data_IF_003693008163
#
_entry.id   IF_003693008163
#
_cell.length_a   1.000
_cell.length_b   1.000
_cell.length_c   1.000
_cell.angle_alpha   90.00
_cell.angle_beta   90.00
_cell.angle_gamma   90.00
#
_symmetry.space_group_name_H-M   'P 1'
#
loop_
_entity.id
_entity.type
_entity.pdbx_description
1 polymer ?
#
# COMPACT_ATOMS: atom_id res chain seq x y z
N UNK A 1 19.34 -9.41 28.23
CA UNK A 1 18.04 -9.85 27.40
C UNK A 1 17.87 -8.96 26.19
N UNK A 2 18.97 -8.64 25.60
CA UNK A 2 19.24 -7.21 24.95
C UNK A 2 19.35 -7.32 23.23
N UNK A 3 18.85 -8.28 22.34
CA UNK A 3 18.74 -8.34 21.21
C UNK A 3 17.60 -8.88 20.67
N UNK A 4 16.07 -8.18 20.64
CA UNK A 4 15.41 -7.89 19.74
C UNK A 4 15.63 -6.85 18.70
N UNK A 5 16.24 -7.64 17.43
CA UNK A 5 16.33 -6.95 16.39
C UNK A 5 14.73 -5.34 15.70
N UNK A 6 15.85 -4.02 15.83
CA UNK A 6 14.51 -3.23 15.44
C UNK A 6 14.20 -3.46 14.07
N UNK A 7 14.24 -4.25 13.41
CA UNK A 7 13.37 -4.26 11.77
C UNK A 7 12.16 -5.30 12.54
N UNK A 8 12.23 -6.10 13.57
CA UNK A 8 11.31 -6.96 13.83
C UNK A 8 10.15 -6.11 14.74
N UNK A 9 11.17 -5.30 15.41
CA UNK A 9 9.92 -4.39 16.39
C UNK A 9 9.07 -3.06 15.20
N UNK A 10 9.71 -2.67 14.23
CA UNK A 10 9.20 -1.91 13.35
C UNK A 10 8.55 -2.81 12.57
N UNK A 11 8.72 -3.98 12.06
CA UNK A 11 7.50 -4.75 10.87
C UNK A 11 6.73 -4.94 12.03
N UNK A 12 6.55 -5.16 13.28
CA UNK A 12 5.68 -5.48 14.32
C UNK A 12 4.68 -4.43 14.32
N UNK A 13 5.18 -3.32 14.21
CA UNK A 13 4.06 -2.49 14.42
C UNK A 13 3.35 -1.55 13.08
N UNK A 14 3.87 -2.29 11.74
CA UNK A 14 3.79 -1.81 10.90
C UNK A 14 2.38 -2.78 10.67
N UNK A 15 2.46 -3.85 10.95
CA UNK A 15 1.62 -4.97 10.88
C UNK A 15 0.82 -4.91 11.57
N UNK A 16 0.57 -4.72 12.85
CA UNK A 16 -0.46 -4.30 14.13
C UNK A 16 -1.04 -3.19 13.37
N UNK A 17 -0.90 -2.52 13.23
CA UNK A 17 -1.14 -0.64 12.99
C UNK A 17 -2.30 -0.84 11.66
N UNK A 18 -1.55 -2.02 10.47
CA UNK A 18 -2.67 -2.43 9.24
C UNK A 18 -4.01 -3.40 9.90
N UNK A 19 -3.68 -4.46 10.45
CA UNK A 19 -4.46 -5.16 10.74
C UNK A 19 -5.60 -4.58 11.82
N UNK A 20 -5.29 -3.64 12.60
CA UNK A 20 -6.83 -2.58 13.55
C UNK A 20 -7.31 -1.83 12.47
N UNK A 21 -6.27 -0.79 11.33
CA UNK A 21 -6.93 -0.06 10.82
C UNK A 21 -7.92 -0.60 9.67
N UNK A 22 -7.00 -1.37 8.77
CA UNK A 22 -7.89 -1.74 7.67
C UNK A 22 -9.24 -2.04 8.11
N UNK A 23 -9.19 -3.47 9.42
CA UNK A 23 -10.81 -3.75 9.08
C UNK A 23 -11.84 -2.54 9.91
N UNK A 24 -11.35 -1.35 10.05
CA UNK A 24 -11.90 -0.61 10.84
C UNK A 24 -12.35 0.39 9.49
N UNK A 25 -11.49 0.88 8.94
CA UNK A 25 -11.89 1.59 7.66
C UNK A 25 -13.15 0.27 6.95
N UNK A 26 -13.09 -0.26 6.83
CA UNK A 26 -13.71 -1.50 6.14
C UNK A 26 -15.05 -1.25 7.00
N UNK A 27 -15.40 -1.77 8.21
CA UNK A 27 -16.14 -1.43 9.37
C UNK A 27 -17.46 0.15 9.21
N UNK A 28 -16.34 0.81 8.52
CA UNK A 28 -16.85 2.25 8.28
C UNK A 28 -17.39 2.70 7.00
N UNK A 29 -17.74 1.60 6.35
CA UNK A 29 -17.79 1.49 4.47
C UNK A 29 -16.53 2.43 3.72
N UNK A 30 -15.55 2.64 4.17
CA UNK A 30 -14.24 3.15 3.47
C UNK A 30 -13.63 1.97 2.76
N UNK A 31 -12.86 2.09 1.34
CA UNK A 31 -12.16 1.45 0.88
C UNK A 31 -10.60 0.90 1.59
N UNK A 32 -10.43 0.13 1.72
CA UNK A 32 -9.01 -0.34 2.16
C UNK A 32 -7.78 0.27 2.45
N UNK A 33 -7.32 0.85 1.43
CA UNK A 33 -6.92 2.22 0.87
C UNK A 33 -6.62 3.15 1.67
N UNK A 34 -7.88 3.83 2.13
CA UNK A 34 -8.07 4.42 3.45
C UNK A 34 -7.41 3.95 4.88
N UNK A 35 -7.85 3.10 5.19
CA UNK A 35 -7.29 2.24 6.51
C UNK A 35 -5.74 1.96 6.05
N UNK A 36 -4.80 1.66 4.91
CA UNK A 36 -3.71 2.05 5.13
C UNK A 36 -2.96 3.48 5.05
N UNK A 37 -3.67 4.25 4.67
CA UNK A 37 -3.18 5.60 4.68
C UNK A 37 -3.30 6.22 6.45
N UNK A 38 -4.62 5.56 6.55
CA UNK A 38 -4.77 5.95 8.11
C UNK A 38 -3.55 6.20 8.91
N UNK A 39 -3.50 4.23 8.81
CA UNK A 39 -2.38 3.59 9.89
C UNK A 39 -1.15 4.15 9.76
N UNK A 40 -0.28 4.28 7.94
CA UNK A 40 0.63 4.94 7.85
C UNK A 40 0.87 6.72 8.79
N UNK A 41 0.06 6.98 8.43
CA UNK A 41 -0.54 8.68 9.34
C UNK A 41 -0.23 8.77 10.62
N UNK A 42 -0.98 7.60 11.58
CA UNK A 42 -0.80 6.97 13.05
C UNK A 42 -0.11 6.71 13.62
N UNK A 43 1.26 6.13 12.46
CA UNK A 43 1.94 5.69 13.20
C UNK A 43 3.50 6.54 12.95
N UNK A 44 3.03 7.03 11.97
CA UNK A 44 4.12 8.07 11.34
C UNK A 44 4.57 9.02 11.76
N UNK A 45 6.01 9.77 11.73
CA UNK A 45 6.23 11.08 12.68
C UNK A 45 5.44 12.08 13.02
N UNK A 46 4.00 12.28 12.53
CA UNK A 46 3.30 13.72 12.60
C UNK A 46 2.27 12.59 13.12
N UNK A 47 1.92 11.43 13.74
CA UNK A 47 1.07 10.49 14.91
C UNK A 47 1.42 10.65 15.56
N UNK A 48 1.87 9.06 16.11
CA UNK A 48 2.42 8.63 17.41
C UNK A 48 4.10 8.52 17.25
N UNK A 49 4.64 8.69 16.51
CA UNK A 49 5.91 8.96 16.18
C UNK A 49 6.50 7.59 16.68
N UNK A 50 6.25 6.60 16.25
CA UNK A 50 6.50 5.20 16.35
C UNK A 50 7.83 4.73 15.25
N UNK A 51 7.26 5.57 13.67
CA UNK A 51 8.25 5.14 13.24
C UNK A 51 8.89 6.67 12.39
N UNK A 52 9.80 6.71 12.55
CA UNK A 52 10.51 8.38 12.16
C UNK A 52 11.64 8.32 11.07
N UNK A 53 11.99 6.54 10.73
CA UNK A 53 12.71 6.30 9.48
C UNK A 53 12.29 6.19 8.15
N UNK A 54 11.79 7.37 7.56
CA UNK A 54 10.73 7.18 6.27
C UNK A 54 11.98 6.94 5.57
N UNK A 55 13.34 6.72 5.12
CA UNK A 55 14.28 6.01 4.45
C UNK A 55 13.77 4.81 4.22
N UNK A 56 14.04 4.22 5.32
CA UNK A 56 13.77 2.95 5.36
C UNK A 56 12.97 2.35 4.80
N UNK A 57 11.64 3.03 4.60
CA UNK A 57 10.13 2.60 4.82
C UNK A 57 10.36 2.64 3.40
N UNK A 58 10.57 3.90 2.55
CA UNK A 58 10.41 4.18 1.03
C UNK A 58 11.27 2.79 0.29
N UNK A 59 12.66 2.54 0.66
CA UNK A 59 13.15 1.55 -0.13
C UNK A 59 12.67 -0.14 0.17
N UNK A 60 11.81 -0.27 1.47
CA UNK A 60 10.82 -1.41 1.42
C UNK A 60 9.48 -1.48 0.62
N UNK A 61 9.20 -0.29 0.11
CA UNK A 61 7.85 0.12 -0.16
C UNK A 61 7.89 -0.07 -2.04
N UNK A 62 9.20 0.59 -2.15
CA UNK A 62 9.55 0.77 -3.75
C UNK A 62 9.66 -1.42 -3.80
N UNK A 63 10.21 -2.06 -3.05
CA UNK A 63 9.98 -3.55 -3.10
C UNK A 63 8.86 -4.00 -2.95
N UNK A 64 7.84 -3.53 -2.37
CA UNK A 64 6.70 -3.85 -2.59
C UNK A 64 5.14 -3.47 -4.04
N UNK A 65 5.77 -2.29 -3.92
CA UNK A 65 5.14 -1.91 -5.38
C UNK A 65 5.94 -2.56 -6.36
N UNK A 66 6.67 -3.01 -6.72
CA UNK A 66 7.40 -3.84 -7.66
C UNK A 66 6.56 -5.34 -7.74
N UNK A 67 6.19 -5.51 -6.50
CA UNK A 67 6.02 -7.18 -6.43
C UNK A 67 4.22 -6.81 -6.77
N UNK A 68 3.36 -6.21 -6.44
CA UNK A 68 2.13 -5.57 -6.69
C UNK A 68 2.44 -5.33 -8.00
N UNK A 69 3.01 -4.63 -8.70
CA UNK A 69 2.92 -4.17 -10.09
C UNK A 69 3.09 -5.84 -10.73
N UNK A 70 4.71 -6.73 -10.46
CA UNK A 70 4.38 -7.62 -10.94
C UNK A 70 3.22 -8.78 -11.09
N UNK A 71 2.69 -8.79 -9.54
CA UNK A 71 1.30 -9.68 -9.75
C UNK A 71 0.06 -9.14 -10.23
N UNK A 72 0.13 -7.86 -10.39
CA UNK A 72 -1.18 -7.19 -11.55
C UNK A 72 -0.38 -7.82 -13.20
N UNK A 73 0.84 -7.51 -13.25
CA UNK A 73 0.93 -7.91 -14.76
C UNK A 73 0.86 -9.79 -15.04
N UNK A 74 0.83 -10.13 -13.65
CA UNK A 74 0.48 -11.95 -13.93
C UNK A 74 -0.78 -11.92 -14.46
N UNK A 75 -1.65 -11.41 -13.62
CA UNK A 75 -3.38 -11.19 -13.49
C UNK A 75 -3.56 -10.67 -14.71
N UNK A 76 -2.58 -9.56 -15.46
CA UNK A 76 -3.38 -8.72 -16.68
C UNK A 76 -3.42 -10.18 -18.04
N UNK A 77 -4.26 -10.30 -18.67
CA UNK A 77 -4.42 -11.02 -20.22
C UNK A 77 -3.97 -10.10 -20.71
N UNK A 78 -2.96 -10.31 -21.83
CA UNK A 78 -2.46 -9.23 -22.86
C UNK A 78 -3.26 -9.02 -23.86
N UNK A 79 -4.37 -10.66 -24.23
CA UNK A 79 -4.82 -10.00 -24.97
C UNK A 79 -6.33 -9.51 -24.75
N UNK A 80 -6.74 -9.46 -24.24
CA UNK A 80 -7.94 -8.57 -23.00
C UNK A 80 -7.47 -6.85 -22.99
N UNK A 81 -6.18 -6.64 -22.63
CA UNK A 81 -5.31 -4.96 -22.46
C UNK A 81 -5.66 -4.52 -24.17
N UNK A 82 -5.23 -5.58 -25.41
CA UNK A 82 -4.81 -4.88 -26.62
C UNK A 82 -6.55 -4.94 -27.02
N UNK A 83 -7.78 -5.80 -26.79
CA UNK A 83 -8.98 -5.13 -27.22
C UNK A 83 -9.22 -4.21 -26.64
N UNK A 84 -8.50 -3.35 -24.81
CA UNK A 84 -9.28 -2.52 -24.11
C UNK A 84 -8.26 -1.00 -24.72
N UNK A 85 -7.28 -1.40 -25.89
CA UNK A 85 -6.97 -0.17 -26.79
C UNK A 85 -7.44 1.38 -26.97
N UNK A 86 -8.69 0.43 -27.96
CA UNK A 86 -9.42 1.48 -28.67
C UNK A 86 -10.69 1.99 -27.34
N UNK A 87 -11.00 1.60 -26.83
CA UNK A 87 -11.70 2.27 -25.58
C UNK A 87 -10.97 2.91 -24.59
N UNK A 88 -9.65 3.05 -24.28
CA UNK A 88 -8.75 3.42 -23.29
C UNK A 88 -8.16 4.64 -24.04
N UNK A 89 -7.75 4.61 -25.58
CA UNK A 89 -7.49 5.70 -26.29
C UNK A 89 -8.55 6.75 -26.66
N UNK A 90 -9.68 6.15 -27.07
CA UNK A 90 -10.74 6.82 -27.59
C UNK A 90 -11.76 6.97 -26.53
N UNK A 91 -12.42 6.28 -25.57
CA UNK A 91 -13.31 7.44 -24.87
C UNK A 91 -12.58 7.93 -23.34
N UNK A 92 -11.38 7.31 -23.22
CA UNK A 92 -10.61 8.34 -22.27
C UNK A 92 -10.19 9.75 -23.12
N UNK A 93 -9.80 9.84 -24.33
CA UNK A 93 -9.05 10.87 -24.50
C UNK A 93 -10.47 11.86 -24.91
N UNK A 94 -11.81 11.59 -25.12
CA UNK A 94 -13.15 12.00 -24.66
C UNK A 94 -13.11 13.05 -23.78
N UNK A 95 -13.18 11.95 -22.88
CA UNK A 95 -13.73 11.90 -21.25
C UNK A 95 -12.64 13.55 -20.78
N UNK A 96 -11.52 13.69 -21.17
CA UNK A 96 -10.21 15.09 -21.13
C UNK A 96 -10.83 16.31 -21.89
#
# INVERSE_FOLDING_TARGET
>A
MDHTPAWLINSFIYLSAAVIAVPLSKALGLGAIIGYLAAGMAIGPWGLGLVSNVQDILHFAEFGVVLMLFLVGLELEPKRLWSMRRPIFGWGSAQV
#
